data_IF_832358185922
#
_entry.id   IF_832358185922
#
_cell.length_a   1.000
_cell.length_b   1.000
_cell.length_c   1.000
_cell.angle_alpha   90.00
_cell.angle_beta   90.00
_cell.angle_gamma   90.00
#
_symmetry.space_group_name_H-M   'P 1'
#
loop_
_entity.id
_entity.type
_entity.pdbx_description
1 polymer ?
#
# COMPACT_ATOMS: atom_id res chain seq x y z
N UNK A 1 19.64 9.29 -2.02
CA UNK A 1 18.75 8.58 -2.78
C UNK A 1 19.13 9.51 -3.99
N UNK A 2 18.68 8.70 -5.22
CA UNK A 2 18.86 9.21 -6.43
C UNK A 2 18.01 10.65 -6.68
N UNK A 3 18.49 11.67 -7.49
CA UNK A 3 17.59 12.81 -8.42
C UNK A 3 17.08 11.73 -9.17
N UNK A 4 15.52 11.96 -9.85
CA UNK A 4 15.31 11.74 -10.46
C UNK A 4 14.81 12.85 -11.74
N UNK A 5 14.77 12.65 -13.02
CA UNK A 5 14.68 13.75 -14.24
C UNK A 5 14.02 12.74 -15.29
N UNK A 6 13.13 13.20 -15.97
CA UNK A 6 12.36 12.81 -16.95
C UNK A 6 13.16 13.71 -18.17
N UNK A 7 13.25 13.37 -19.15
CA UNK A 7 13.60 14.34 -20.30
C UNK A 7 11.79 14.15 -21.01
N UNK A 8 11.22 15.34 -21.64
CA UNK A 8 10.32 15.28 -22.11
C UNK A 8 10.62 16.41 -23.67
N UNK A 9 10.86 15.60 -24.41
CA UNK A 9 10.73 16.37 -25.66
C UNK A 9 10.64 15.85 -27.42
N UNK A 10 10.71 16.18 -28.17
CA UNK A 10 10.14 15.78 -29.47
C UNK A 10 11.67 14.56 -29.96
N UNK A 11 10.97 13.61 -30.70
CA UNK A 11 12.03 12.55 -30.95
C UNK A 11 13.00 12.89 -31.18
N UNK A 12 13.11 13.93 -32.23
CA UNK A 12 14.69 14.30 -33.22
C UNK A 12 15.54 14.97 -31.98
N UNK A 13 15.31 15.03 -30.63
CA UNK A 13 16.05 15.90 -30.11
C UNK A 13 16.11 15.21 -28.33
N UNK A 14 15.72 13.85 -28.38
CA UNK A 14 15.60 12.96 -27.20
C UNK A 14 17.06 12.66 -26.67
N UNK A 15 17.96 12.08 -27.71
CA UNK A 15 19.03 11.93 -27.33
C UNK A 15 20.19 13.62 -27.08
N UNK A 16 20.13 14.05 -27.65
CA UNK A 16 20.74 15.69 -27.36
C UNK A 16 19.83 15.96 -25.72
N UNK A 17 18.96 16.15 -25.69
CA UNK A 17 18.41 16.65 -24.32
C UNK A 17 18.70 15.82 -23.14
N UNK A 18 19.22 14.24 -23.27
CA UNK A 18 19.35 13.26 -22.21
C UNK A 18 20.91 13.51 -21.64
N UNK A 19 21.62 13.74 -23.01
CA UNK A 19 22.88 13.98 -22.94
C UNK A 19 23.34 15.20 -22.16
N UNK A 20 22.68 16.33 -22.64
CA UNK A 20 22.69 17.58 -21.89
C UNK A 20 22.47 17.66 -20.65
N UNK A 21 21.43 16.79 -19.66
CA UNK A 21 21.36 16.54 -18.50
C UNK A 21 22.10 16.05 -17.88
N UNK A 22 22.94 14.58 -18.43
CA UNK A 22 23.88 14.10 -18.22
C UNK A 22 25.40 14.53 -17.99
N UNK A 23 25.26 15.56 -19.01
CA UNK A 23 26.19 15.87 -18.90
C UNK A 23 26.37 17.56 -17.46
N UNK A 24 24.92 18.28 -17.47
CA UNK A 24 25.01 18.80 -15.86
C UNK A 24 24.99 18.04 -14.86
N UNK A 25 24.63 17.17 -14.32
CA UNK A 25 24.97 16.14 -13.19
C UNK A 25 26.33 15.90 -13.63
N UNK A 26 27.22 15.33 -14.38
CA UNK A 26 28.20 15.11 -14.43
C UNK A 26 29.35 16.62 -13.99
N UNK A 27 28.96 17.66 -14.81
CA UNK A 27 29.90 18.92 -14.42
C UNK A 27 29.71 19.33 -12.46
N UNK A 28 28.03 18.65 -11.85
CA UNK A 28 28.19 18.78 -10.80
C UNK A 28 29.13 18.04 -9.62
N UNK A 29 29.41 17.00 -9.95
CA UNK A 29 30.76 16.12 -9.92
C UNK A 29 30.00 14.98 -9.04
N UNK A 30 28.88 14.56 -9.84
CA UNK A 30 27.64 13.51 -9.34
C UNK A 30 27.63 12.42 -10.67
N UNK A 31 26.87 11.41 -10.24
CA UNK A 31 26.85 10.17 -10.97
C UNK A 31 25.58 10.05 -11.35
N UNK A 32 25.52 10.26 -12.90
CA UNK A 32 24.49 10.12 -13.40
C UNK A 32 24.16 8.60 -14.51
N UNK A 33 22.80 8.28 -14.67
CA UNK A 33 22.85 6.89 -15.28
C UNK A 33 21.65 6.96 -16.21
N UNK A 34 21.61 6.48 -17.41
CA UNK A 34 19.97 6.64 -18.16
C UNK A 34 19.20 5.39 -17.84
N UNK A 35 17.60 5.58 -17.85
CA UNK A 35 17.18 4.94 -18.11
C UNK A 35 15.96 5.10 -19.63
N UNK A 36 15.84 3.96 -20.02
CA UNK A 36 15.19 4.06 -21.19
C UNK A 36 13.78 3.40 -21.43
N UNK A 37 12.80 3.61 -20.23
CA UNK A 37 11.78 2.87 -19.99
C UNK A 37 10.67 1.84 -21.08
N UNK A 38 10.70 2.65 -22.36
CA UNK A 38 10.19 2.11 -23.72
C UNK A 38 10.82 0.87 -24.37
N UNK A 39 12.26 1.57 -24.08
CA UNK A 39 13.00 0.12 -24.86
C UNK A 39 13.17 -1.24 -24.07
N UNK A 40 12.82 -0.85 -22.86
CA UNK A 40 12.91 -2.21 -22.27
C UNK A 40 11.56 -3.21 -22.61
N UNK A 41 10.35 -1.97 -22.47
CA UNK A 41 9.22 -3.53 -22.97
C UNK A 41 9.07 -2.96 -24.22
N UNK A 42 10.27 -2.87 -25.30
CA UNK A 42 9.88 -2.71 -26.56
C UNK A 42 8.93 -1.20 -26.91
N UNK A 43 9.89 -0.03 -28.09
CA UNK A 43 8.97 0.95 -27.87
C UNK A 43 7.29 0.99 -28.99
N UNK A 44 7.65 -0.21 -29.98
CA UNK A 44 6.72 0.13 -30.73
C UNK A 44 5.22 -0.25 -29.81
N UNK A 45 5.36 -1.50 -29.37
CA UNK A 45 4.47 -2.43 -28.42
C UNK A 45 4.12 -1.35 -27.34
N UNK A 46 4.54 -0.79 -26.70
CA UNK A 46 4.54 0.39 -25.52
C UNK A 46 3.89 1.60 -26.18
N UNK A 47 4.35 2.56 -27.41
CA UNK A 47 3.45 3.05 -27.63
C UNK A 47 2.06 2.63 -28.28
N UNK A 48 1.69 1.08 -28.49
CA UNK A 48 0.59 0.87 -29.01
C UNK A 48 -0.31 0.47 -27.32
N UNK A 49 0.55 0.24 -26.58
CA UNK A 49 -0.61 0.49 -25.36
C UNK A 49 -0.87 1.09 -24.81
N UNK A 50 -0.20 2.93 -24.80
CA UNK A 50 -0.45 3.98 -24.59
C UNK A 50 -1.89 4.31 -25.45
N UNK A 51 -1.66 3.92 -26.77
CA UNK A 51 -2.84 4.57 -27.48
C UNK A 51 -3.94 3.89 -27.46
N UNK A 52 -3.83 2.41 -27.41
CA UNK A 52 -4.86 1.94 -26.81
C UNK A 52 -5.66 2.20 -25.20
N UNK A 53 -5.11 2.92 -24.21
CA UNK A 53 -5.29 3.55 -23.05
C UNK A 53 -5.15 2.18 -22.09
N UNK A 54 -4.13 1.54 -22.25
CA UNK A 54 -3.49 0.37 -21.51
C UNK A 54 -1.97 1.17 -20.70
N UNK A 55 -2.08 2.39 -20.34
CA UNK A 55 -1.47 3.07 -19.92
C UNK A 55 -0.87 2.58 -18.31
N UNK A 56 -1.77 2.48 -17.73
CA UNK A 56 -1.73 2.10 -16.64
C UNK A 56 -0.88 0.84 -16.15
N UNK A 57 -0.95 -0.43 -17.14
CA UNK A 57 -0.48 -1.45 -16.72
C UNK A 57 0.81 -1.29 -17.34
N UNK A 58 1.47 -0.18 -18.39
CA UNK A 58 2.23 -0.34 -18.55
C UNK A 58 3.40 0.82 -17.25
N UNK A 59 2.67 1.44 -17.09
CA UNK A 59 2.89 2.34 -16.01
C UNK A 59 3.57 1.05 -14.92
N UNK A 60 2.59 0.52 -14.44
CA UNK A 60 3.04 -0.39 -13.06
C UNK A 60 4.14 -1.32 -13.68
N UNK A 61 4.62 -1.68 -14.93
CA UNK A 61 5.51 -2.52 -15.49
C UNK A 61 6.80 -1.83 -15.50
N UNK A 62 7.05 -0.78 -15.75
CA UNK A 62 8.14 0.29 -15.99
C UNK A 62 8.36 0.80 -13.85
N UNK A 63 7.43 1.04 -13.20
CA UNK A 63 7.98 0.89 -11.88
C UNK A 63 8.34 -0.26 -11.57
N UNK A 64 8.16 -1.14 -11.87
CA UNK A 64 8.59 -3.03 -11.09
C UNK A 64 10.16 -2.92 -12.27
N UNK A 65 10.05 -2.28 -13.10
CA UNK A 65 11.83 -2.77 -13.70
C UNK A 65 12.20 -1.94 -13.09
N UNK A 66 12.11 -0.29 -12.60
CA UNK A 66 12.53 0.58 -12.62
C UNK A 66 13.00 0.37 -10.94
N UNK A 67 12.24 -0.51 -10.03
CA UNK A 67 12.55 -0.67 -8.99
C UNK A 67 13.56 -1.88 -8.62
N UNK A 68 13.83 -2.84 -9.90
CA UNK A 68 14.94 -3.89 -10.06
C UNK A 68 16.51 -3.63 -10.65
N UNK A 69 16.83 -2.25 -11.04
CA UNK A 69 17.82 -1.43 -11.38
C UNK A 69 18.17 -1.34 -10.43
N UNK A 70 19.61 -1.00 -10.56
CA UNK A 70 21.13 -1.12 -9.47
C UNK A 70 21.25 0.28 -9.48
N UNK A 71 20.72 1.11 -8.34
CA UNK A 71 21.23 2.64 -8.68
C UNK A 71 22.13 2.98 -7.24
N UNK A 72 22.60 1.88 -6.65
CA UNK A 72 22.81 2.47 -5.53
C UNK A 72 24.40 3.71 -5.29
N UNK A 73 25.08 2.95 -6.61
CA UNK A 73 26.04 4.25 -6.57
C UNK A 73 25.75 5.48 -7.72
N UNK A 74 24.67 5.92 -7.57
CA UNK A 74 23.78 6.27 -8.34
C UNK A 74 23.66 7.91 -7.95
N UNK A 75 23.74 9.01 -8.22
CA UNK A 75 23.00 10.57 -7.81
C UNK A 75 21.89 10.85 -7.95
N UNK A 76 22.01 10.81 -9.40
CA UNK A 76 20.45 10.91 -10.85
C UNK A 76 20.14 9.99 -11.68
N UNK A 77 19.63 9.79 -11.78
CA UNK A 77 18.85 8.80 -13.23
C UNK A 77 18.00 9.89 -14.03
N UNK A 78 18.50 9.72 -15.15
CA UNK A 78 18.20 10.49 -16.40
C UNK A 78 17.08 9.20 -17.06
N UNK A 79 16.15 9.43 -16.90
CA UNK A 79 14.57 9.05 -17.55
C UNK A 79 14.11 9.51 -19.12
N UNK A 80 14.56 9.07 -20.16
CA UNK A 80 13.76 9.46 -21.20
C UNK A 80 12.27 8.83 -21.63
N UNK A 81 11.78 10.31 -21.69
CA UNK A 81 10.19 10.30 -22.06
C UNK A 81 9.75 10.04 -23.43
N UNK A 82 8.62 8.88 -23.27
CA UNK A 82 7.84 8.69 -24.40
C UNK A 82 7.85 9.49 -25.52
N UNK A 83 7.70 9.27 -26.77
CA UNK A 83 7.70 9.94 -27.86
C UNK A 83 7.35 8.93 -29.09
N UNK A 84 7.04 9.56 -30.41
CA UNK A 84 6.41 7.95 -31.28
C UNK A 84 5.32 8.54 -31.34
N UNK A 85 4.52 9.41 -30.79
CA UNK A 85 2.80 9.20 -30.67
C UNK A 85 2.79 10.86 -30.46
N UNK A 86 1.26 11.27 -31.03
CA UNK A 86 0.77 12.86 -30.89
C UNK A 86 1.13 13.47 -29.67
N UNK A 87 1.49 14.61 -29.76
CA UNK A 87 1.95 15.10 -28.42
C UNK A 87 1.24 15.43 -27.11
N UNK A 88 -0.34 15.34 -27.27
CA UNK A 88 -0.87 15.46 -26.17
C UNK A 88 -1.17 13.92 -25.52
N UNK A 89 -0.49 12.75 -26.28
CA UNK A 89 -1.13 11.62 -25.55
C UNK A 89 0.58 11.50 -24.84
N UNK A 90 1.74 11.51 -25.60
CA UNK A 90 2.99 11.91 -25.28
C UNK A 90 2.74 12.68 -24.15
N UNK A 91 2.91 14.37 -23.92
CA UNK A 91 2.23 15.02 -23.03
C UNK A 91 2.09 14.05 -21.52
N UNK A 92 0.62 13.61 -21.87
CA UNK A 92 0.05 13.03 -20.75
C UNK A 92 0.70 11.85 -19.79
N UNK A 93 1.38 11.12 -20.86
CA UNK A 93 2.15 9.53 -20.47
C UNK A 93 3.16 9.99 -19.48
N UNK A 94 3.96 10.91 -20.35
CA UNK A 94 5.41 11.81 -19.42
C UNK A 94 4.91 12.38 -18.14
N UNK A 95 4.19 13.11 -17.88
CA UNK A 95 3.66 13.80 -16.51
C UNK A 95 2.82 12.55 -15.79
N UNK A 96 2.52 11.66 -15.60
CA UNK A 96 1.87 10.65 -15.41
C UNK A 96 3.05 10.07 -14.58
N UNK A 97 4.22 9.28 -15.96
CA UNK A 97 5.58 8.73 -15.61
C UNK A 97 6.28 9.92 -14.81
N UNK A 98 6.95 11.04 -15.05
CA UNK A 98 7.11 11.81 -13.85
C UNK A 98 6.52 11.59 -12.53
N UNK A 99 5.10 11.63 -12.56
CA UNK A 99 4.24 11.72 -11.43
C UNK A 99 4.85 9.86 -10.48
N UNK A 100 5.09 9.19 -11.40
CA UNK A 100 4.90 7.45 -11.26
C UNK A 100 6.10 7.48 -10.67
N UNK A 101 7.29 8.27 -11.34
CA UNK A 101 8.83 8.06 -10.89
C UNK A 101 9.34 9.12 -9.85
N UNK A 102 8.50 10.01 -9.58
CA UNK A 102 8.91 10.75 -8.40
C UNK A 102 9.49 12.46 -9.06
N UNK A 103 9.87 11.82 -10.25
CA UNK A 103 11.06 13.00 -11.05
C UNK A 103 10.56 14.22 -11.68
N UNK A 104 11.79 15.32 -11.38
CA UNK A 104 11.50 16.49 -12.41
C UNK A 104 11.27 16.26 -13.69
N UNK A 105 10.63 17.23 -14.61
CA UNK A 105 10.63 17.43 -15.92
C UNK A 105 11.78 17.79 -16.51
N UNK A 106 12.81 17.62 -17.14
CA UNK A 106 13.30 18.87 -18.01
C UNK A 106 13.23 18.59 -19.35
N UNK A 107 12.13 20.42 -19.89
CA UNK A 107 11.71 20.10 -20.93
C UNK A 107 12.10 22.00 -21.57
N UNK A 108 12.23 22.30 -22.03
CA UNK A 108 11.81 24.28 -22.63
C UNK A 108 11.38 23.91 -23.63
N UNK A 109 11.46 25.20 -24.40
CA UNK A 109 10.47 26.01 -25.32
C UNK A 109 9.03 25.52 -25.20
N UNK A 110 8.06 25.34 -26.33
CA UNK A 110 6.91 25.07 -26.22
C UNK A 110 6.36 23.79 -25.72
N UNK A 111 7.75 22.77 -25.39
CA UNK A 111 7.16 21.27 -24.43
C UNK A 111 6.80 21.87 -23.51
N UNK A 112 7.35 22.79 -22.74
CA UNK A 112 8.11 23.22 -21.72
C UNK A 112 6.30 23.75 -20.79
N UNK A 113 5.10 24.25 -22.06
CA UNK A 113 4.16 25.43 -21.58
C UNK A 113 3.05 23.87 -21.09
N UNK A 114 3.35 22.52 -21.70
CA UNK A 114 2.44 21.49 -21.70
C UNK A 114 2.48 20.58 -19.93
N UNK A 115 3.88 20.84 -19.23
CA UNK A 115 3.81 20.52 -18.06
C UNK A 115 3.59 20.95 -16.86
N UNK A 116 3.17 20.32 -15.62
CA UNK A 116 2.85 21.47 -14.48
C UNK A 116 4.20 22.15 -14.27
N UNK A 117 4.19 23.45 -13.53
CA UNK A 117 5.05 23.98 -13.50
C UNK A 117 5.96 23.73 -12.32
N UNK A 118 5.34 22.58 -10.95
CA UNK A 118 6.30 22.39 -10.04
C UNK A 118 7.08 21.49 -10.26
N UNK A 119 7.22 20.52 -11.42
CA UNK A 119 7.73 19.78 -11.97
C UNK A 119 9.10 19.83 -12.86
N UNK A 120 8.76 21.10 -13.26
CA UNK A 120 9.63 21.75 -14.66
C UNK A 120 10.70 22.08 -14.23
N UNK A 121 11.65 21.96 -15.06
CA UNK A 121 13.15 22.40 -15.10
C UNK A 121 13.30 22.94 -16.51
N UNK A 122 13.43 24.10 -16.60
CA UNK A 122 13.59 25.31 -18.42
C UNK A 122 14.95 25.02 -18.56
N UNK A 123 15.67 24.65 -18.30
CA UNK A 123 17.14 25.38 -18.76
C UNK A 123 18.39 24.29 -17.59
N UNK A 124 19.07 24.13 -18.45
CA UNK A 124 20.47 23.97 -17.26
C UNK A 124 21.03 24.35 -16.35
N UNK A 125 20.60 26.22 -16.06
CA UNK A 125 20.39 26.53 -14.70
C UNK A 125 19.39 26.31 -13.47
N UNK A 126 18.34 25.79 -14.07
CA UNK A 126 17.01 25.06 -13.09
C UNK A 126 17.69 23.70 -12.83
N UNK A 127 18.39 23.14 -13.22
CA UNK A 127 19.19 21.66 -13.42
C UNK A 127 20.25 22.21 -12.33
N UNK A 128 21.08 22.77 -12.71
CA UNK A 128 21.93 23.00 -11.85
C UNK A 128 21.59 23.56 -10.25
N UNK A 129 20.54 24.61 -10.33
CA UNK A 129 20.41 24.71 -8.56
C UNK A 129 19.51 23.99 -8.34
N UNK A 130 18.85 23.05 -8.72
CA UNK A 130 17.88 21.74 -7.94
C UNK A 130 19.39 20.73 -7.64
N UNK A 131 20.67 20.94 -8.27
CA UNK A 131 21.14 19.65 -8.41
C UNK A 131 22.21 20.27 -6.89
N UNK A 132 22.40 21.74 -6.59
CA UNK A 132 22.95 22.31 -5.16
C UNK A 132 21.71 22.19 -4.10
N UNK A 133 20.61 21.96 -4.31
CA UNK A 133 19.87 22.01 -3.29
C UNK A 133 19.91 20.59 -2.72
N UNK A 134 19.72 20.35 -0.90
CA UNK A 134 19.65 18.98 -1.06
C UNK A 134 18.48 18.01 -1.60
N UNK A 135 19.12 16.70 -1.29
CA UNK A 135 18.16 16.13 -2.09
C UNK A 135 17.20 15.44 -0.95
N UNK A 136 15.66 16.02 -1.91
CA UNK A 136 14.31 15.81 -1.32
C UNK A 136 14.13 13.96 -0.86
N UNK A 137 13.41 14.02 0.31
CA UNK A 137 13.16 12.38 0.50
C UNK A 137 11.73 11.93 -0.69
N UNK A 138 11.80 11.37 -1.18
CA UNK A 138 11.22 10.60 -2.39
C UNK A 138 10.12 10.21 -1.99
N UNK A 139 9.33 10.96 -2.89
CA UNK A 139 7.76 10.55 -2.75
C UNK A 139 7.59 8.83 -3.56
N UNK A 140 6.74 8.13 -2.69
CA UNK A 140 5.86 6.67 -3.02
C UNK A 140 4.76 6.79 -3.80
N UNK A 141 5.11 7.31 -5.10
CA UNK A 141 3.52 7.52 -6.50
C UNK A 141 2.89 6.10 -5.64
N UNK A 142 1.51 6.04 -6.18
CA UNK A 142 0.28 5.13 -6.35
C UNK A 142 0.78 4.28 -7.18
N UNK A 143 1.79 4.22 -8.41
CA UNK A 143 2.18 3.19 -9.18
C UNK A 143 3.58 2.91 -9.00
N UNK A 144 4.52 3.50 -7.69
CA UNK A 144 5.43 2.98 -7.23
C UNK A 144 5.48 1.80 -6.23
N UNK A 145 4.40 2.17 -5.22
CA UNK A 145 3.98 1.50 -4.36
C UNK A 145 3.27 0.01 -4.74
N UNK A 146 2.36 0.39 -5.75
CA UNK A 146 1.49 -1.11 -6.23
C UNK A 146 2.85 -2.46 -6.69
N UNK A 147 3.26 -1.29 -7.85
CA UNK A 147 4.87 -2.11 -7.87
C UNK A 147 5.78 -2.65 -7.25
N UNK A 148 6.01 -1.90 -6.04
CA UNK A 148 6.73 -2.34 -5.02
C UNK A 148 5.94 -3.59 -3.86
N UNK A 149 5.24 -3.34 -3.81
CA UNK A 149 3.86 -4.38 -3.12
C UNK A 149 3.77 -5.80 -4.19
N UNK A 150 4.23 -5.92 -5.13
CA UNK A 150 3.72 -6.57 -5.97
C UNK A 150 5.00 -7.50 -6.12
N UNK A 151 6.19 -6.70 -6.52
CA UNK A 151 7.39 -6.97 -6.41
C UNK A 151 8.01 -8.05 -5.22
N UNK A 152 7.61 -7.54 -4.08
CA UNK A 152 7.89 -7.88 -2.70
C UNK A 152 6.80 -9.30 -2.14
N UNK A 153 5.96 -9.55 -2.70
CA UNK A 153 5.07 -10.49 -2.37
C UNK A 153 5.34 -11.49 -3.33
N UNK A 154 6.40 -11.22 -4.78
CA UNK A 154 6.59 -12.40 -5.88
C UNK A 154 8.35 -12.61 -5.33
N UNK A 155 9.03 -12.11 -4.45
CA UNK A 155 10.11 -12.26 -4.27
C UNK A 155 9.95 -13.64 -3.23
N UNK A 156 9.39 -13.94 -2.42
CA UNK A 156 8.89 -15.03 -1.42
C UNK A 156 7.66 -15.11 -1.46
N UNK A 157 7.19 -16.44 -2.27
CA UNK A 157 5.80 -16.31 -2.55
C UNK A 157 5.26 -17.26 -1.24
N UNK A 158 4.19 -16.87 -0.48
CA UNK A 158 3.26 -17.31 0.60
C UNK A 158 2.18 -18.32 -0.04
N UNK A 159 1.59 -19.02 1.02
CA UNK A 159 0.24 -19.49 1.06
C UNK A 159 -0.88 -19.03 1.40
N UNK A 160 -1.66 -18.29 0.31
CA UNK A 160 -2.91 -17.56 1.49
C UNK A 160 -4.18 -17.96 1.20
N UNK A 161 -4.45 -18.36 1.97
CA UNK A 161 -6.01 -18.73 2.13
C UNK A 161 -7.23 -17.99 2.46
N UNK A 162 -8.02 -18.62 1.31
CA UNK A 162 -9.14 -17.76 1.01
C UNK A 162 -10.30 -18.39 0.98
N UNK A 163 -11.07 -18.04 1.61
CA UNK A 163 -12.37 -18.98 3.05
C UNK A 163 -13.46 -19.03 2.24
N UNK A 164 -13.29 -17.98 0.79
CA UNK A 164 -14.75 -17.17 0.32
C UNK A 164 -14.56 -17.97 -1.45
N UNK A 165 -13.88 -19.48 -1.30
CA UNK A 165 -13.54 -19.85 -2.50
C UNK A 165 -14.43 -20.14 -3.78
N UNK A 166 -15.52 -19.80 -3.74
CA UNK A 166 -16.21 -19.99 -4.58
C UNK A 166 -16.94 -18.76 -5.13
N UNK A 167 -16.67 -17.77 -4.54
CA UNK A 167 -17.05 -16.03 -4.84
C UNK A 167 -16.34 -15.67 -6.16
N UNK A 168 -16.82 -15.22 -7.18
CA UNK A 168 -16.55 -14.53 -8.81
C UNK A 168 -15.30 -13.84 -8.47
N UNK A 169 -15.08 -12.88 -7.97
CA UNK A 169 -14.08 -12.24 -7.69
C UNK A 169 -12.62 -12.54 -7.17
N UNK A 170 -13.01 -13.68 -5.87
CA UNK A 170 -12.07 -14.53 -5.25
C UNK A 170 -11.38 -15.26 -6.34
N UNK A 171 -12.04 -16.18 -6.87
CA UNK A 171 -11.81 -16.46 -8.08
C UNK A 171 -10.67 -16.13 -8.88
N UNK A 172 -11.17 -15.03 -9.51
CA UNK A 172 -10.20 -14.16 -10.84
C UNK A 172 -9.20 -13.90 -10.20
N UNK A 173 -8.93 -13.39 -8.46
CA UNK A 173 -8.41 -12.68 -7.55
C UNK A 173 -7.05 -14.00 -7.58
N UNK A 174 -7.35 -14.88 -7.09
CA UNK A 174 -6.99 -15.89 -7.01
C UNK A 174 -5.47 -16.61 -8.42
N UNK A 175 -6.66 -16.25 -9.63
CA UNK A 175 -6.24 -16.90 -10.58
C UNK A 175 -4.89 -15.63 -10.99
N UNK A 176 -5.13 -14.46 -10.66
CA UNK A 176 -4.28 -13.24 -11.05
C UNK A 176 -2.93 -13.54 -10.07
N UNK A 177 -3.47 -13.86 -8.91
CA UNK A 177 -1.88 -13.69 -7.89
C UNK A 177 -1.71 -14.93 -8.78
N UNK A 178 -1.79 -15.82 -9.03
CA UNK A 178 -0.51 -16.75 -9.58
C UNK A 178 0.03 -16.38 -11.06
N UNK A 179 -0.87 -15.81 -11.85
CA UNK A 179 -0.72 -15.14 -13.16
C UNK A 179 0.71 -14.45 -12.73
N UNK A 180 0.84 -13.42 -11.68
CA UNK A 180 1.43 -12.74 -11.47
C UNK A 180 2.63 -12.94 -10.46
N UNK A 181 3.07 -13.79 -9.68
CA UNK A 181 3.66 -14.64 -9.40
C UNK A 181 3.56 -14.20 -7.68
N UNK A 182 2.50 -13.54 -7.32
CA UNK A 182 2.10 -13.28 -5.86
C UNK A 182 1.80 -13.84 -4.56
N UNK A 183 1.57 -15.10 -5.23
CA UNK A 183 1.08 -16.10 -3.71
C UNK A 183 1.06 -17.42 -4.36
N UNK A 184 0.35 -18.76 -3.94
CA UNK A 184 -0.09 -19.89 -3.43
C UNK A 184 -1.31 -19.45 -2.99
N UNK A 185 -2.51 -19.30 -3.61
CA UNK A 185 -4.11 -18.95 -3.42
C UNK A 185 -4.20 -21.07 -3.00
N UNK A 186 -4.89 -20.74 -1.86
CA UNK A 186 -5.70 -21.85 -1.33
C UNK A 186 -7.06 -21.37 -1.13
N UNK A 187 -7.92 -21.64 -1.58
CA UNK A 187 -9.44 -22.03 -2.13
C UNK A 187 -10.55 -22.93 -0.98
N UNK A 188 -10.72 -22.89 -0.23
CA UNK A 188 -12.00 -23.08 0.47
C UNK A 188 -13.13 -23.13 -0.22
N UNK A 189 -13.90 -24.32 -0.25
CA UNK A 189 -15.12 -24.81 -1.49
C UNK A 189 -15.34 -25.74 -1.55
N UNK A 190 -16.67 -26.08 -2.36
CA UNK A 190 -16.58 -27.00 -2.94
C UNK A 190 -16.14 -27.17 -4.23
N UNK A 191 -15.17 -28.06 -4.94
CA UNK A 191 -14.58 -27.95 -6.35
C UNK A 191 -15.27 -28.09 -7.35
N UNK A 192 -16.13 -28.57 -7.42
CA UNK A 192 -17.29 -28.37 -8.64
C UNK A 192 -18.13 -27.13 -8.63
N UNK A 193 -18.18 -26.27 -7.38
CA UNK A 193 -19.18 -24.57 -7.62
C UNK A 193 -17.78 -24.04 -8.16
N UNK A 194 -16.46 -23.82 -7.10
CA UNK A 194 -15.27 -22.98 -7.91
C UNK A 194 -14.88 -23.12 -9.02
N UNK A 195 -15.14 -24.57 -9.57
CA UNK A 195 -15.09 -24.82 -11.02
C UNK A 195 -16.19 -24.11 -11.97
N UNK A 196 -17.16 -24.67 -11.78
CA UNK A 196 -18.56 -23.73 -12.12
C UNK A 196 -18.53 -22.18 -11.97
N UNK A 197 -17.75 -21.60 -11.35
CA UNK A 197 -17.71 -20.24 -10.75
C UNK A 197 -16.20 -19.70 -11.70
N UNK A 198 -15.43 -20.55 -12.08
CA UNK A 198 -14.25 -20.34 -12.83
C UNK A 198 -14.54 -20.38 -14.57
N UNK A 199 -15.34 -21.03 -14.80
CA UNK A 199 -15.98 -20.89 -16.71
C UNK A 199 -16.93 -19.94 -16.56
N UNK A 200 -17.85 -19.76 -15.11
CA UNK A 200 -18.58 -18.71 -15.33
C UNK A 200 -18.34 -17.06 -15.42
N UNK A 201 -17.00 -17.13 -14.73
CA UNK A 201 -16.47 -16.04 -15.41
C UNK A 201 -14.87 -15.94 -16.38
N UNK A 202 -15.20 -16.83 -16.80
CA UNK A 202 -14.12 -16.56 -18.10
C UNK A 202 -12.72 -16.85 -17.84
N UNK A 203 -12.31 -17.89 -16.63
CA UNK A 203 -11.07 -17.71 -16.43
C UNK A 203 -10.48 -19.67 -16.22
N UNK A 204 -9.37 -19.99 -16.17
CA UNK A 204 -9.10 -21.48 -16.26
C UNK A 204 -8.08 -21.28 -14.98
N UNK A 205 -8.89 -22.19 -14.31
CA UNK A 205 -7.90 -22.41 -12.80
C UNK A 205 -6.42 -22.85 -13.24
N UNK A 206 -5.49 -22.22 -12.25
CA UNK A 206 -4.12 -22.66 -12.84
C UNK A 206 -3.87 -23.98 -11.52
N UNK A 207 -2.91 -24.84 -12.36
CA UNK A 207 -2.68 -25.99 -11.86
C UNK A 207 -1.73 -25.74 -9.86
N UNK A 208 -1.50 -24.76 -9.80
CA UNK A 208 -0.83 -23.88 -8.82
C UNK A 208 -2.16 -24.08 -7.32
N UNK A 209 -3.49 -23.57 -8.08
CA UNK A 209 -4.18 -23.36 -6.79
C UNK A 209 -4.74 -24.43 -6.30
N UNK A 210 -4.55 -24.44 -5.03
CA UNK A 210 -4.91 -25.34 -4.28
C UNK A 210 -6.65 -24.95 -4.26
N UNK A 211 -7.07 -26.39 -3.62
CA UNK A 211 -8.42 -26.41 -3.34
C UNK A 211 -8.79 -26.97 -2.32
N UNK A 212 -9.33 -26.70 -1.63
CA UNK A 212 -9.91 -27.35 0.18
C UNK A 212 -11.19 -27.67 0.09
N UNK A 213 -11.81 -28.82 0.08
CA UNK A 213 -13.13 -29.06 0.20
C UNK A 213 -13.42 -29.15 1.83
N UNK A 214 -14.24 -28.75 2.05
CA UNK A 214 -14.46 -28.81 3.80
C UNK A 214 -15.32 -29.74 3.97
N UNK A 215 -14.59 -30.93 4.56
CA UNK A 215 -15.55 -32.41 5.08
C UNK A 215 -15.46 -32.50 7.06
N UNK A 216 -15.85 -33.36 7.47
CA UNK A 216 -16.07 -33.66 8.40
C UNK A 216 -14.56 -33.99 9.07
N UNK A 217 -14.48 -34.73 8.16
CA UNK A 217 -13.06 -35.25 8.73
C UNK A 217 -11.86 -34.08 8.54
N UNK A 218 -11.74 -33.36 7.65
CA UNK A 218 -10.83 -32.25 7.98
C UNK A 218 -10.90 -31.13 8.98
N UNK A 219 -12.37 -31.48 9.76
CA UNK A 219 -12.81 -30.14 10.54
C UNK A 219 -12.53 -31.28 11.99
N UNK A 220 -12.57 -32.68 11.78
CA UNK A 220 -12.25 -33.35 13.13
C UNK A 220 -10.54 -33.40 13.70
N UNK A 221 -9.59 -32.78 12.82
CA UNK A 221 -8.24 -32.80 12.60
C UNK A 221 -8.26 -31.16 13.65
N UNK A 222 -8.87 -30.12 13.61
CA UNK A 222 -8.86 -29.18 14.68
C UNK A 222 -9.80 -29.22 15.86
N UNK A 223 -10.54 -29.78 15.95
CA UNK A 223 -11.39 -29.82 16.90
C UNK A 223 -10.40 -29.80 18.33
N UNK A 224 -9.73 -30.75 18.77
CA UNK A 224 -9.07 -30.72 19.94
C UNK A 224 -8.43 -29.49 20.45
N UNK A 225 -7.49 -28.76 18.87
CA UNK A 225 -7.16 -27.76 19.55
C UNK A 225 -7.93 -26.63 19.78
N UNK A 226 -8.98 -26.45 19.31
CA UNK A 226 -10.34 -25.37 19.04
C UNK A 226 -10.88 -25.51 20.13
N UNK A 227 -11.05 -26.65 20.99
CA UNK A 227 -11.78 -27.10 22.13
C UNK A 227 -10.74 -26.41 23.11
N UNK A 228 -9.20 -26.95 23.14
CA UNK A 228 -8.25 -26.28 24.10
C UNK A 228 -7.97 -24.91 24.60
N UNK A 229 -7.92 -24.36 23.05
CA UNK A 229 -7.93 -22.68 23.07
C UNK A 229 -9.48 -22.07 23.24
N UNK A 230 -10.21 -22.46 23.42
CA UNK A 230 -11.94 -21.85 23.75
C UNK A 230 -12.30 -22.67 25.19
N UNK A 231 -11.31 -23.55 25.93
CA UNK A 231 -11.89 -24.13 27.32
C UNK A 231 -12.58 -23.20 28.24
N UNK A 232 -12.06 -22.22 28.02
CA UNK A 232 -12.53 -21.20 29.56
C UNK A 232 -13.21 -20.32 28.97
N UNK A 233 -14.03 -20.50 27.69
CA UNK A 233 -15.25 -20.25 27.41
C UNK A 233 -16.42 -21.17 27.13
N UNK A 234 -15.91 -22.25 27.51
CA UNK A 234 -17.39 -23.22 27.63
C UNK A 234 -17.30 -24.25 25.96
N UNK A 235 -16.21 -23.65 25.27
CA UNK A 235 -16.13 -24.43 23.83
C UNK A 235 -16.40 -26.30 24.30
N UNK A 236 -17.17 -27.02 23.23
CA UNK A 236 -16.99 -28.26 23.73
C UNK A 236 -16.81 -28.85 22.52
N UNK A 237 -16.24 -30.59 21.86
CA UNK A 237 -15.88 -31.27 20.67
C UNK A 237 -17.28 -30.72 19.73
N UNK A 238 -18.51 -30.73 20.17
CA UNK A 238 -19.54 -30.34 18.96
C UNK A 238 -19.73 -28.81 18.87
N UNK A 239 -19.72 -28.34 19.57
CA UNK A 239 -19.66 -26.77 19.24
C UNK A 239 -18.55 -26.51 18.71
N UNK A 240 -17.55 -27.22 18.77
CA UNK A 240 -16.43 -27.13 18.07
C UNK A 240 -16.55 -27.40 16.26
N UNK A 241 -17.11 -28.32 16.58
CA UNK A 241 -17.52 -28.90 15.08
C UNK A 241 -18.38 -27.78 14.40
N UNK A 242 -19.24 -27.82 14.97
CA UNK A 242 -20.11 -26.67 14.42
C UNK A 242 -19.84 -25.48 13.53
N UNK A 243 -19.08 -24.74 14.90
CA UNK A 243 -17.77 -23.96 14.54
C UNK A 243 -16.72 -24.11 13.22
N UNK A 244 -16.22 -25.42 12.94
CA UNK A 244 -15.50 -25.73 12.06
C UNK A 244 -16.12 -25.89 10.80
N UNK A 245 -17.20 -26.25 10.64
CA UNK A 245 -18.28 -25.75 8.98
C UNK A 245 -18.32 -24.28 8.76
N UNK A 246 -17.88 -23.56 9.09
CA UNK A 246 -17.29 -22.24 8.97
C UNK A 246 -15.92 -22.01 7.71
N UNK A 247 -16.04 -21.73 6.95
CA UNK A 247 -14.84 -21.58 6.24
C UNK A 247 -13.48 -20.72 6.87
N UNK A 248 -14.23 -19.71 7.57
CA UNK A 248 -13.72 -18.71 7.94
C UNK A 248 -12.70 -19.31 9.41
N UNK A 249 -13.52 -19.80 9.92
CA UNK A 249 -12.85 -20.59 11.25
C UNK A 249 -12.04 -21.59 10.73
N UNK A 250 -12.60 -22.68 9.69
CA UNK A 250 -11.49 -23.46 9.42
C UNK A 250 -10.27 -23.05 8.62
N UNK A 251 -10.07 -21.93 7.77
CA UNK A 251 -8.89 -21.33 6.93
C UNK A 251 -8.31 -20.45 8.97
N UNK A 252 -8.90 -20.35 9.74
CA UNK A 252 -7.76 -19.90 10.62
C UNK A 252 -7.23 -20.68 11.84
N UNK A 253 -7.69 -21.91 11.60
CA UNK A 253 -7.06 -22.97 12.04
C UNK A 253 -6.01 -23.93 11.29
N UNK A 254 -5.77 -23.68 10.24
CA UNK A 254 -5.21 -23.97 9.52
C UNK A 254 -4.15 -23.11 9.56
N UNK A 255 -4.68 -21.59 9.26
CA UNK A 255 -3.74 -20.89 9.70
C UNK A 255 -2.60 -20.82 11.08
N UNK A 256 -3.43 -21.06 12.30
CA UNK A 256 -3.02 -21.30 13.22
C UNK A 256 -1.68 -22.97 13.84
N UNK A 257 -2.14 -24.08 12.41
CA UNK A 257 -1.21 -24.68 12.49
C UNK A 257 0.10 -24.92 11.72
N UNK A 258 -0.22 -23.41 10.53
CA UNK A 258 1.29 -22.99 10.50
C UNK A 258 0.91 -23.71 8.67
N UNK A 259 -0.31 -24.59 8.23
CA UNK A 259 -0.59 -25.34 6.95
C UNK A 259 -0.99 -24.27 5.76
N UNK A 260 -0.92 -22.89 6.16
CA UNK A 260 -1.02 -21.55 5.48
C UNK A 260 -0.60 -20.43 6.17
N UNK A 261 0.37 -19.60 5.34
CA UNK A 261 1.07 -18.44 5.85
C UNK A 261 0.47 -17.41 5.95
N UNK A 262 -1.23 -16.94 5.53
CA UNK A 262 -2.00 -15.80 5.80
C UNK A 262 -3.36 -16.06 5.13
N UNK A 263 -4.12 -15.11 5.97
CA UNK A 263 -5.81 -15.51 5.36
C UNK A 263 -6.31 -14.38 4.92
N UNK A 264 -7.19 -14.07 4.08
CA UNK A 264 -7.83 -12.86 3.14
C UNK A 264 -9.53 -13.29 3.13
N UNK A 265 -10.17 -12.75 3.68
CA UNK A 265 -11.75 -12.65 3.86
C UNK A 265 -12.33 -11.78 3.94
N UNK A 266 -13.86 -11.61 3.55
CA UNK A 266 -14.72 -10.22 3.81
C UNK A 266 -15.51 -10.16 1.94
N UNK A 267 -15.23 -10.38 1.24
CA UNK A 267 -15.93 -10.36 0.09
C UNK A 267 -17.34 -10.84 0.24
N UNK A 268 -17.96 -11.04 0.80
CA UNK A 268 -19.13 -11.91 1.56
C UNK A 268 -19.52 -11.77 2.83
N UNK A 269 -18.21 -12.49 3.76
CA UNK A 269 -18.78 -12.11 4.99
C UNK A 269 -18.46 -10.87 5.71
N UNK A 270 -19.28 -10.65 7.14
CA UNK A 270 -18.76 -8.76 7.37
C UNK A 270 -17.23 -9.06 8.19
N UNK A 271 -16.59 -7.90 8.35
CA UNK A 271 -15.80 -7.57 8.91
C UNK A 271 -15.71 -8.62 10.29
N UNK A 272 -16.67 -8.57 11.04
CA UNK A 272 -16.86 -9.48 12.63
C UNK A 272 -16.69 -10.98 12.46
N UNK A 273 -17.18 -10.97 11.14
CA UNK A 273 -17.15 -12.52 10.78
C UNK A 273 -15.42 -12.99 10.26
N UNK A 274 -14.82 -12.39 9.73
CA UNK A 274 -13.61 -12.47 9.49
C UNK A 274 -12.64 -11.93 10.88
N UNK A 275 -12.89 -11.44 11.64
CA UNK A 275 -11.89 -10.68 12.32
C UNK A 275 -12.47 -11.23 14.08
N UNK A 276 -13.05 -12.14 14.06
CA UNK A 276 -13.72 -12.84 15.63
C UNK A 276 -12.60 -14.09 15.57
N UNK A 277 -12.90 -15.42 14.82
CA UNK A 277 -11.94 -15.96 14.40
C UNK A 277 -10.64 -16.17 14.56
N UNK A 278 -9.63 -14.75 14.20
CA UNK A 278 -8.25 -14.38 14.20
C UNK A 278 -7.64 -13.90 15.87
N UNK A 279 -8.97 -13.05 16.28
CA UNK A 279 -8.77 -12.62 17.55
C UNK A 279 -9.16 -13.50 18.80
N UNK A 280 -9.43 -14.54 18.39
CA UNK A 280 -9.99 -15.71 19.43
C UNK A 280 -8.73 -16.71 19.14
N UNK A 281 -8.26 -16.92 17.96
CA UNK A 281 -7.60 -18.40 18.11
C UNK A 281 -6.06 -17.87 17.66
N UNK A 282 -5.61 -16.70 16.75
CA UNK A 282 -4.76 -15.95 16.32
C UNK A 282 -4.09 -14.94 18.03
N UNK A 283 -4.78 -14.40 18.01
CA UNK A 283 -4.34 -12.94 19.12
C UNK A 283 -3.51 -12.69 18.64
N UNK A 284 -3.10 -11.68 19.30
CA UNK A 284 -2.03 -10.42 19.08
C UNK A 284 -0.38 -11.07 19.12
N UNK A 285 0.06 -10.44 18.28
CA UNK A 285 1.53 -10.80 18.51
C UNK A 285 2.09 -11.04 19.43
N UNK A 286 3.39 -11.56 20.24
CA UNK A 286 3.78 -10.52 21.74
C UNK A 286 4.38 -9.64 21.85
N UNK A 287 3.91 -8.89 22.84
CA UNK A 287 4.27 -7.46 23.06
C UNK A 287 3.23 -6.29 22.92
N UNK A 288 2.89 -6.96 21.36
CA UNK A 288 1.49 -6.00 21.31
C UNK A 288 0.25 -6.23 22.03
N UNK A 289 -0.26 -5.19 22.25
CA UNK A 289 -1.87 -4.96 23.35
C UNK A 289 -3.40 -5.11 22.37
N UNK A 290 -2.56 -4.25 21.52
CA UNK A 290 -4.36 -4.10 20.66
C UNK A 290 -4.07 -4.59 19.62
N UNK A 291 -5.12 -5.13 18.41
CA UNK A 291 -4.96 -5.31 16.96
C UNK A 291 -5.77 -3.84 16.60
N UNK A 292 -5.04 -3.35 15.72
CA UNK A 292 -5.33 -2.05 14.51
C UNK A 292 -5.64 -2.48 13.03
N UNK A 293 -5.72 -1.40 12.35
CA UNK A 293 -5.66 -1.44 10.98
C UNK A 293 -5.30 -0.35 10.40
N UNK A 294 -4.76 -0.29 9.55
CA UNK A 294 -4.54 0.47 8.05
C UNK A 294 -4.87 0.18 7.14
N UNK A 295 -4.99 1.88 6.02
CA UNK A 295 -5.41 1.69 4.78
C UNK A 295 -4.18 2.33 4.09
N UNK A 296 -3.29 2.07 3.33
CA UNK A 296 -2.75 2.59 2.40
C UNK A 296 -3.31 3.52 1.10
N UNK A 297 -3.54 4.99 1.97
CA UNK A 297 -3.93 6.15 0.80
C UNK A 297 -3.16 6.40 -0.22
N UNK A 298 -3.29 5.73 -1.39
CA UNK A 298 -2.42 5.88 -2.71
C UNK A 298 -2.89 6.77 -3.87
N UNK A 299 -2.69 8.11 -3.38
CA UNK A 299 -2.60 9.39 -4.23
C UNK A 299 -1.77 9.14 -5.70
N UNK A 300 -1.98 10.05 -6.76
CA UNK A 300 -1.58 10.04 -8.09
C UNK A 300 0.04 10.19 -7.13
N UNK A 301 0.71 11.39 -6.36
CA UNK A 301 1.79 11.43 -6.55
C UNK A 301 2.73 10.90 -5.34
N UNK A 302 1.52 10.02 -3.83
CA UNK A 302 1.85 9.88 -2.80
C UNK A 302 1.12 9.04 -2.52
N UNK A 303 1.67 7.76 -1.53
CA UNK A 303 0.87 7.11 -0.92
C UNK A 303 1.03 7.43 0.97
N UNK A 304 0.39 7.87 1.73
CA UNK A 304 -0.20 7.98 2.84
C UNK A 304 -1.07 6.40 3.57
N UNK A 305 -0.49 6.61 4.87
CA UNK A 305 -1.06 5.52 5.55
C UNK A 305 -1.83 6.16 6.84
N UNK A 306 -3.27 5.52 6.68
CA UNK A 306 -4.56 5.71 7.58
C UNK A 306 -4.89 5.16 8.84
N UNK A 307 -4.49 4.80 10.03
CA UNK A 307 -4.60 4.16 10.78
C UNK A 307 -5.40 4.90 12.14
N UNK A 308 -6.24 4.11 12.95
CA UNK A 308 -7.25 2.70 12.74
C UNK A 308 -8.58 3.54 12.06
N UNK A 309 -9.06 2.60 10.70
CA UNK A 309 -10.34 3.00 9.88
C UNK A 309 -11.19 2.02 10.04
N UNK A 310 -10.78 0.50 11.14
CA UNK A 310 -11.66 -0.34 10.69
C UNK A 310 -12.14 -1.31 12.46
N UNK A 311 -11.29 -1.03 13.19
CA UNK A 311 -10.97 -1.75 14.32
C UNK A 311 -11.61 -1.22 16.09
N UNK A 312 -10.49 -0.13 15.85
CA UNK A 312 -10.82 0.36 17.78
C UNK A 312 -11.63 1.28 17.08
N UNK A 313 -13.03 1.32 18.32
CA UNK A 313 -14.02 2.49 18.31
C UNK A 313 -13.93 3.62 18.61
N UNK A 314 -13.01 3.21 20.00
CA UNK A 314 -13.06 4.21 20.71
C UNK A 314 -11.74 4.19 21.66
N UNK A 315 -10.67 4.19 21.35
CA UNK A 315 -9.59 3.76 21.99
C UNK A 315 -8.89 4.76 23.28
N UNK A 316 -8.37 3.84 23.96
CA UNK A 316 -8.14 4.84 25.37
C UNK A 316 -6.51 5.13 24.83
N UNK A 317 -5.58 6.34 25.87
CA UNK A 317 -4.71 7.03 25.22
C UNK A 317 -3.53 6.12 25.04
N UNK A 318 -3.45 4.65 25.75
CA UNK A 318 -2.66 3.93 25.31
C UNK A 318 -2.73 3.07 24.57
N UNK A 319 -4.12 2.56 23.74
CA UNK A 319 -4.24 1.64 22.71
C UNK A 319 -4.02 3.00 21.70
N UNK A 320 -4.07 3.87 21.67
CA UNK A 320 -3.96 4.98 20.45
C UNK A 320 -2.69 5.28 20.44
N UNK A 321 -1.98 5.02 21.54
CA UNK A 321 -0.23 4.90 21.21
C UNK A 321 -0.02 3.89 20.41
N UNK A 322 -0.49 2.37 20.70
CA UNK A 322 -0.40 1.37 19.92
C UNK A 322 -0.35 0.87 19.05
N UNK A 323 -1.60 2.07 18.75
CA UNK A 323 -1.76 2.06 16.77
C UNK A 323 -1.08 3.10 16.24
N UNK A 324 -0.44 3.89 17.04
CA UNK A 324 0.46 4.84 16.34
C UNK A 324 1.93 3.98 16.09
N UNK A 325 2.74 3.38 17.15
CA UNK A 325 3.52 2.42 17.06
C UNK A 325 3.67 1.16 16.17
N UNK A 326 2.57 0.72 15.72
CA UNK A 326 2.36 -0.23 14.57
C UNK A 326 2.02 0.51 13.20
N UNK A 327 1.35 1.52 13.24
CA UNK A 327 1.12 2.34 12.15
C UNK A 327 2.50 2.65 11.17
N UNK A 328 3.66 3.05 12.60
CA UNK A 328 5.16 3.78 12.37
C UNK A 328 6.07 2.19 11.49
N UNK A 329 5.96 1.15 12.46
CA UNK A 329 6.61 -0.12 12.08
C UNK A 329 6.01 -0.61 10.76
N UNK A 330 4.74 -0.18 10.62
CA UNK A 330 4.03 -0.19 9.54
C UNK A 330 4.55 0.31 7.75
N UNK A 331 4.45 1.62 7.87
CA UNK A 331 5.37 2.70 7.15
C UNK A 331 6.93 2.12 6.67
N UNK A 332 7.57 1.56 7.73
CA UNK A 332 9.26 1.24 7.53
C UNK A 332 8.83 -0.19 7.12
N UNK A 333 8.44 -0.93 6.79
CA UNK A 333 7.73 -2.31 6.34
C UNK A 333 7.74 -2.38 5.27
N UNK A 334 6.64 -1.14 5.14
CA UNK A 334 6.38 -1.40 3.61
C UNK A 334 7.58 -0.02 2.72
N UNK A 335 8.76 0.50 3.35
CA UNK A 335 9.36 1.19 2.62
C UNK A 335 8.75 3.00 2.42
N UNK A 336 7.67 3.07 3.06
CA UNK A 336 7.38 4.64 3.29
C UNK A 336 8.06 5.02 4.40
N UNK A 337 8.32 7.01 3.92
CA UNK A 337 8.66 7.70 4.82
C UNK A 337 7.66 7.65 6.40
N UNK A 338 8.10 7.53 7.47
CA UNK A 338 7.24 8.05 8.80
C UNK A 338 7.24 9.08 9.61
N UNK A 339 6.50 10.01 9.00
CA UNK A 339 5.92 10.92 10.02
C UNK A 339 4.28 10.69 10.56
N UNK A 340 4.59 10.77 11.73
CA UNK A 340 3.35 10.12 12.39
C UNK A 340 2.28 11.43 12.88
N UNK A 341 1.16 11.68 12.65
CA UNK A 341 0.71 12.84 12.77
C UNK A 341 -0.25 12.46 13.74
N UNK A 342 -0.73 12.40 15.20
CA UNK A 342 -2.01 11.94 16.16
C UNK A 342 -3.02 13.18 15.55
N UNK A 343 -3.84 12.69 14.85
CA UNK A 343 -4.93 13.89 14.93
C UNK A 343 -5.89 13.84 15.53
N UNK A 344 -7.04 15.39 15.84
CA UNK A 344 -7.06 16.01 16.64
C UNK A 344 -8.51 16.92 15.58
N UNK A 345 -9.43 17.65 16.42
CA UNK A 345 -10.17 18.87 15.89
C UNK A 345 -8.97 20.13 16.70
N UNK A 346 -8.08 19.70 17.09
CA UNK A 346 -7.04 20.78 18.03
C UNK A 346 -5.41 20.65 17.25
N UNK A 347 -5.00 21.92 17.13
CA UNK A 347 -3.69 21.67 16.91
C UNK A 347 -2.51 21.66 18.31
N UNK A 348 -1.93 21.29 19.01
CA UNK A 348 -1.26 21.48 20.22
C UNK A 348 -2.15 22.29 20.77
N UNK A 349 -2.22 23.21 21.36
CA UNK A 349 -2.75 24.12 22.58
C UNK A 349 -3.74 24.84 22.46
N UNK A 350 -4.19 24.90 20.85
CA UNK A 350 -5.43 25.54 20.25
C UNK A 350 -7.06 25.39 20.91
N UNK A 351 -6.81 24.44 21.12
CA UNK A 351 -8.33 23.41 22.12
C UNK A 351 -8.09 22.63 22.90
N UNK A 352 -9.04 22.63 24.29
CA UNK A 352 -9.16 21.75 24.97
C UNK A 352 -9.90 20.63 24.93
N UNK A 353 -10.05 19.87 25.81
CA UNK A 353 -11.50 19.00 25.85
C UNK A 353 -10.87 17.57 25.85
N UNK A 354 -11.52 16.83 26.11
CA UNK A 354 -11.06 15.22 26.29
C UNK A 354 -10.79 14.37 25.01
N UNK A 355 -11.59 14.72 23.86
CA UNK A 355 -10.86 13.99 22.68
C UNK A 355 -9.32 14.66 22.24
N UNK A 356 -9.35 15.75 22.99
CA UNK A 356 -7.79 16.49 22.62
C UNK A 356 -6.49 15.95 23.48
N UNK A 357 -7.11 15.94 24.60
CA UNK A 357 -6.23 15.28 26.37
C UNK A 357 -5.48 13.92 25.66
N UNK A 358 -7.17 13.12 25.27
CA UNK A 358 -6.86 11.68 25.02
C UNK A 358 -5.45 11.86 23.79
N UNK A 359 -5.45 12.33 22.94
CA UNK A 359 -4.54 12.58 21.88
C UNK A 359 -3.22 13.18 22.46
N UNK A 360 -3.09 14.37 23.12
CA UNK A 360 -2.06 14.76 23.66
C UNK A 360 -1.34 13.27 24.61
N UNK A 361 -1.77 12.66 25.47
CA UNK A 361 -1.51 11.56 26.48
C UNK A 361 -1.11 10.62 25.80
N UNK A 362 -1.83 10.15 24.50
CA UNK A 362 -1.26 9.22 23.74
C UNK A 362 -0.02 9.79 23.05
N UNK A 363 -0.12 10.90 22.56
CA UNK A 363 1.18 10.87 21.55
C UNK A 363 2.40 11.19 22.56
N UNK A 364 2.68 11.72 24.09
CA UNK A 364 3.19 11.59 25.34
C UNK A 364 3.61 10.32 25.34
N UNK A 365 2.66 9.35 25.17
CA UNK A 365 3.07 7.47 25.87
C UNK A 365 3.73 7.16 24.48
N UNK A 366 2.98 7.70 23.12
CA UNK A 366 3.86 6.82 22.11
C UNK A 366 6.06 7.39 21.84
N UNK A 367 6.01 8.62 22.09
CA UNK A 367 7.13 9.38 22.49
C UNK A 367 8.22 8.65 23.32
N UNK A 368 7.24 8.56 24.79
CA UNK A 368 8.15 7.40 25.56
C UNK A 368 8.24 6.28 25.49
N UNK A 369 7.54 5.36 24.97
CA UNK A 369 8.02 4.37 24.34
C UNK A 369 8.48 4.05 22.86
N UNK A 370 9.36 5.08 21.82
CA UNK A 370 9.78 5.65 21.22
C UNK A 370 10.28 6.39 20.36
N UNK A 371 11.76 7.15 21.82
CA UNK A 371 11.91 7.94 21.56
C UNK A 371 12.38 8.78 19.90
N UNK A 372 12.93 8.06 19.25
CA UNK A 372 13.59 8.35 18.02
C UNK A 372 11.85 8.77 17.13
N UNK A 373 11.33 8.18 16.68
CA UNK A 373 9.49 7.88 16.40
C UNK A 373 9.61 9.37 16.09
N UNK A 374 9.59 9.81 14.77
CA UNK A 374 8.73 11.00 14.41
C UNK A 374 7.71 11.09 13.85
N UNK A 375 7.13 11.32 15.99
CA UNK A 375 5.14 11.87 16.11
C UNK A 375 4.90 12.89 16.64
N UNK A 376 3.98 13.74 16.38
CA UNK A 376 3.68 14.65 16.88
C UNK A 376 2.13 15.08 16.92
N UNK A 377 1.46 15.72 18.04
CA UNK A 377 0.27 15.80 18.18
C UNK A 377 -0.50 16.84 19.19
N UNK A 378 -1.77 16.78 19.68
CA UNK A 378 -2.11 16.55 18.53
C UNK A 378 -2.79 17.94 17.01
N UNK A 379 -2.77 17.50 15.98
CA UNK A 379 -2.75 17.71 15.04
C UNK A 379 -3.99 17.61 14.18
N UNK A 380 -4.66 19.09 13.68
CA UNK A 380 -5.46 19.20 12.56
C UNK A 380 -4.84 18.40 11.49
N UNK A 381 -6.02 17.97 10.71
CA UNK A 381 -5.55 17.43 8.74
C UNK A 381 -4.63 17.91 8.21
N UNK A 382 -5.24 19.91 8.12
CA UNK A 382 -4.67 21.08 7.41
C UNK A 382 -3.19 21.34 7.81
N UNK A 383 -3.40 21.34 9.05
CA UNK A 383 -1.20 21.34 9.64
C UNK A 383 -0.57 20.25 9.74
N UNK A 384 -1.38 18.77 9.53
CA UNK A 384 -0.63 17.66 9.46
C UNK A 384 0.03 17.77 7.84
N UNK A 385 -0.99 18.16 7.08
CA UNK A 385 -0.57 17.96 5.55
C UNK A 385 -0.02 19.08 4.48
N UNK A 386 -0.28 20.09 4.98
CA UNK A 386 -0.17 21.72 4.44
C UNK A 386 1.18 22.03 5.04
N UNK A 387 2.59 22.36 4.42
CA UNK A 387 3.33 23.17 5.11
C UNK A 387 3.26 24.24 5.47
N UNK A 388 2.85 25.02 4.46
CA UNK A 388 2.36 26.17 5.74
C UNK A 388 1.75 26.41 6.37
N UNK A 389 0.20 25.54 6.54
CA UNK A 389 -0.21 25.58 7.58
C UNK A 389 0.39 25.06 8.76
N UNK A 390 0.89 24.04 8.36
CA UNK A 390 1.95 23.43 9.64
C UNK A 390 2.90 24.26 10.29
N UNK A 391 3.80 25.20 9.25
CA UNK A 391 4.68 25.94 9.81
C UNK A 391 3.86 27.18 10.67
N UNK A 392 2.88 27.57 10.71
CA UNK A 392 2.11 28.68 11.08
C UNK A 392 1.09 27.88 12.35
N UNK A 393 0.84 26.88 12.43
CA UNK A 393 0.09 26.48 13.58
C UNK A 393 1.05 25.57 14.65
N UNK A 394 1.92 24.55 14.12
CA UNK A 394 3.00 24.40 14.35
C UNK A 394 4.84 24.23 14.47
N UNK A 395 5.08 25.56 14.19
CA UNK A 395 6.71 25.75 14.03
C UNK A 395 7.67 25.00 14.03
N UNK A 396 7.36 24.59 15.19
CA UNK A 396 8.76 23.53 15.69
C UNK A 396 8.48 22.54 15.62
N UNK A 397 7.35 21.82 15.19
CA UNK A 397 7.20 20.38 14.78
C UNK A 397 7.58 19.44 13.74
N UNK A 398 8.58 18.48 13.79
CA UNK A 398 9.12 17.85 12.76
C UNK A 398 8.03 17.04 11.93
N UNK A 399 6.97 16.77 12.39
CA UNK A 399 5.63 16.42 11.25
C UNK A 399 4.81 17.21 10.78
N UNK A 400 4.34 18.01 11.65
CA UNK A 400 3.63 18.97 10.76
C UNK A 400 4.24 19.58 9.39
N UNK A 401 2.95 19.59 8.94
CA UNK A 401 2.77 20.16 6.81
C UNK A 401 3.55 18.73 6.08
N UNK A 402 4.46 17.90 7.13
CA UNK A 402 4.90 16.69 6.28
C UNK A 402 4.57 15.38 6.52
N UNK A 403 3.56 14.91 7.22
CA UNK A 403 2.84 13.70 7.87
C UNK A 403 2.68 12.74 6.84
N UNK A 404 3.00 11.76 7.10
CA UNK A 404 2.56 10.87 5.86
C UNK A 404 1.75 9.89 6.70
N UNK A 405 1.45 9.35 7.71
CA UNK A 405 1.25 8.40 8.79
C UNK A 405 0.29 9.40 9.49
N UNK A 406 -1.10 8.80 9.54
CA UNK A 406 -2.25 9.83 10.05
C UNK A 406 -3.21 8.73 10.95
N UNK A 407 -2.94 9.20 12.35
CA UNK A 407 -3.41 8.21 13.63
C UNK A 407 -4.66 9.19 13.56
N UNK A 408 -5.88 8.06 13.62
CA UNK A 408 -7.21 8.98 13.73
C UNK A 408 -7.21 8.65 14.93
N UNK A 409 -8.31 9.53 16.23
CA UNK A 409 -8.69 9.27 17.09
C UNK A 409 -9.98 8.53 17.80
N UNK A 410 -10.57 8.23 16.75
CA UNK A 410 -11.60 7.16 16.73
C UNK A 410 -11.99 6.40 15.49
N UNK A 411 -13.07 5.25 15.71
CA UNK A 411 -13.57 4.98 14.30
C UNK A 411 -14.38 5.76 13.45
N UNK A 412 -14.72 6.57 13.86
CA UNK A 412 -15.86 7.24 13.44
C UNK A 412 -15.11 8.12 12.45
N UNK A 413 -13.87 9.51 13.19
CA UNK A 413 -12.83 9.84 12.50
C UNK A 413 -12.55 9.14 11.24
N UNK A 414 -11.59 7.80 11.67
CA UNK A 414 -10.96 7.28 10.60
C UNK A 414 -11.54 6.64 9.25
N UNK A 415 -13.09 5.91 9.79
CA UNK A 415 -13.81 5.07 9.28
C UNK A 415 -14.06 6.19 8.06
N UNK A 416 -14.91 7.37 8.13
CA UNK A 416 -15.37 8.35 7.35
C UNK A 416 -14.44 9.46 6.53
N UNK A 417 -13.08 9.23 7.21
CA UNK A 417 -11.82 10.71 6.68
C UNK A 417 -11.45 9.30 5.68
N UNK A 418 -11.22 8.18 5.87
CA UNK A 418 -10.48 7.31 4.32
C UNK A 418 -11.67 7.30 3.34
N UNK A 419 -13.04 7.09 3.56
CA UNK A 419 -13.64 7.06 2.56
C UNK A 419 -13.87 8.62 1.96
N UNK A 420 -14.08 9.64 2.51
CA UNK A 420 -14.75 10.94 2.35
C UNK A 420 -13.38 10.78 1.29
N UNK A 421 -12.17 10.56 1.44
CA UNK A 421 -10.48 11.33 0.55
C UNK A 421 -11.09 10.46 -0.74
N UNK A 422 -11.09 8.93 -0.34
CA UNK A 422 -11.17 8.21 -1.48
C UNK A 422 -12.19 8.34 -2.69
N UNK A 423 -13.22 9.22 -2.10
CA UNK A 423 -14.10 9.62 -3.00
C UNK A 423 -14.14 10.40 -3.42
N UNK A 424 -13.89 11.50 -2.77
CA UNK A 424 -13.39 13.33 -3.37
C UNK A 424 -12.57 13.59 -4.01
N UNK A 425 -11.28 12.98 -3.67
CA UNK A 425 -10.11 12.63 -4.16
C UNK A 425 -9.99 12.35 -5.71
N UNK A 426 -10.35 11.95 -6.88
CA UNK A 426 -9.91 11.92 -7.98
C UNK A 426 -8.65 10.67 -8.01
N UNK A 427 -9.08 9.53 -8.66
CA UNK A 427 -7.80 8.71 -9.09
C UNK A 427 -6.94 8.31 -7.51
N UNK A 428 -7.78 8.03 -6.28
CA UNK A 428 -7.08 7.74 -5.39
C UNK A 428 -7.69 6.30 -4.92
N UNK A 429 -6.38 5.76 -4.95
CA UNK A 429 -7.02 3.89 -4.59
C UNK A 429 -6.55 3.96 -2.83
N UNK A 430 -7.81 3.31 -2.14
CA UNK A 430 -7.54 2.50 -0.84
C UNK A 430 -7.05 1.02 -0.77
N UNK A 431 -6.21 0.79 -0.53
CA UNK A 431 -5.56 -0.62 -0.45
C UNK A 431 -5.41 -1.09 1.58
N UNK A 432 -6.39 -1.61 1.79
CA UNK A 432 -6.89 -2.46 2.94
C UNK A 432 -8.65 -2.45 3.21
N UNK A 433 -8.39 -2.68 4.43
CA UNK A 433 -7.94 -2.62 5.45
C UNK A 433 -7.11 -3.65 6.08
N UNK A 434 -5.98 -3.13 6.02
CA UNK A 434 -4.84 -4.07 6.35
C UNK A 434 -4.17 -4.59 8.14
N UNK A 435 -4.69 -5.47 8.54
CA UNK A 435 -4.40 -5.86 10.12
C UNK A 435 -2.92 -5.50 10.77
N UNK A 436 -3.08 -4.54 11.48
CA UNK A 436 -1.98 -4.91 12.51
C UNK A 436 -1.64 -5.35 14.07
N UNK A 437 -1.05 -5.83 14.41
CA UNK A 437 -0.23 -6.38 15.73
C UNK A 437 -1.22 -8.29 15.60
N UNK A 438 -1.59 -8.35 14.89
CA UNK A 438 -1.84 -10.05 15.42
C UNK A 438 -0.97 -10.95 14.78
N UNK A 439 -0.68 -12.21 15.57
CA UNK A 439 0.25 -13.37 15.80
C UNK A 439 1.06 -13.42 14.28
N UNK A 440 -0.05 -13.80 13.41
CA UNK A 440 -0.14 -14.50 12.21
C UNK A 440 -1.26 -13.39 11.24
N UNK A 441 -0.57 -12.89 9.96
CA UNK A 441 -1.41 -12.51 8.92
C UNK A 441 -2.91 -13.09 8.66
N UNK A 442 -3.74 -11.89 9.08
CA UNK A 442 -5.40 -12.16 8.79
C UNK A 442 -5.78 -10.67 8.19
N UNK A 443 -6.33 -10.35 7.11
CA UNK A 443 -6.64 -9.10 6.45
C UNK A 443 -8.46 -9.68 5.84
N UNK A 444 -8.87 -8.56 5.95
CA UNK A 444 -10.36 -8.28 5.97
C UNK A 444 -10.69 -7.53 4.45
N UNK A 445 -11.32 -7.53 3.79
CA UNK A 445 -11.94 -7.26 2.42
C UNK A 445 -12.99 -6.22 2.95
N UNK A 446 -13.93 -5.22 1.97
CA UNK A 446 -14.94 -4.51 1.92
C UNK A 446 -15.60 -5.64 0.85
N UNK A 447 -16.66 -6.30 1.17
CA UNK A 447 -17.91 -6.18 0.23
C UNK A 447 -17.80 -6.02 -0.59
N UNK A 448 -17.99 -4.48 -0.92
CA UNK A 448 -17.73 -3.95 -1.81
C UNK A 448 -15.84 -4.00 -3.01
N UNK A 449 -15.25 -4.71 -2.32
CA UNK A 449 -13.78 -4.74 -3.02
C UNK A 449 -14.05 -5.41 -4.42
N UNK A 450 -12.86 -4.79 -5.32
CA UNK A 450 -12.56 -5.22 -6.52
C UNK A 450 -11.84 -6.25 -6.82
N UNK A 451 -11.83 -6.81 -7.89
CA UNK A 451 -10.61 -8.12 -8.21
C UNK A 451 -9.88 -7.70 -7.86
N UNK A 452 -9.23 -6.33 -8.29
CA UNK A 452 -8.36 -5.84 -7.63
C UNK A 452 -7.39 -5.65 -6.45
N UNK A 453 -8.72 -4.79 -5.89
CA UNK A 453 -8.61 -4.91 -4.15
C UNK A 453 -8.00 -5.89 -3.57
N UNK A 454 -8.97 -7.10 -4.38
CA UNK A 454 -8.40 -8.44 -3.43
C UNK A 454 -7.12 -8.99 -3.81
N UNK A 455 -6.33 -9.03 -5.22
CA UNK A 455 -5.09 -9.04 -5.43
C UNK A 455 -4.17 -8.08 -4.50
N UNK A 456 -4.93 -6.96 -4.30
CA UNK A 456 -3.20 -6.54 -3.87
C UNK A 456 -3.81 -6.86 -1.66
N UNK A 457 -4.72 -6.63 -1.61
CA UNK A 457 -4.72 -7.86 -0.12
C UNK A 457 -4.14 -9.24 -0.37
N UNK A 458 -4.13 -9.95 -0.96
CA UNK A 458 -3.49 -10.99 -1.06
C UNK A 458 -2.10 -11.08 -1.24
N UNK A 459 -1.71 -9.55 -1.92
CA UNK A 459 0.13 -9.52 -2.13
C UNK A 459 0.58 -8.37 -0.42
N UNK A 460 -0.13 -8.37 0.27
CA UNK A 460 -0.28 -7.51 1.59
C UNK A 460 -0.29 -8.31 2.33
N UNK A 461 -1.23 -9.45 2.59
CA UNK A 461 -0.71 -10.71 3.47
C UNK A 461 0.37 -11.48 3.04
N UNK A 462 0.75 -11.59 2.12
CA UNK A 462 1.79 -12.28 1.42
C UNK A 462 3.23 -11.47 2.38
N UNK A 463 3.03 -9.81 1.86
CA UNK A 463 4.69 -9.41 2.11
C UNK A 463 4.22 -9.31 3.80
N UNK A 464 3.28 -9.48 4.79
CA UNK A 464 2.68 -9.59 6.04
C UNK A 464 3.97 -11.22 6.73
N UNK A 465 3.43 -12.01 5.89
CA UNK A 465 4.04 -12.96 6.01
C UNK A 465 5.57 -13.82 5.63
N UNK A 466 5.92 -12.86 4.70
CA UNK A 466 7.59 -12.98 5.01
C UNK A 466 8.63 -12.67 6.07
N UNK A 467 8.21 -11.99 7.31
CA UNK A 467 9.10 -11.90 8.45
C UNK A 467 9.97 -12.76 8.99
#
# INVERSE_FOLDING_TARGET
MNRVYLVATAASNMEAKVQELVDAVTKAGLIATVYKPLEVFNAADSVAEIKAGKSAVLMEKICADFLKQDFDDVDAVVVAGATGMNDVIAHKFNDDLASALDAKIFADGEDAELFCPKRLLRCEKCVAGDLAAPAAERRVSQAMFRASLLSKASKCVKRIVLPEGSEPRTVQAACLAVERNIAVPVLIGKKADIEATAKSVGVKLPANIEIIEPSAELAEKYVPTLVELRKAKGMTPESARVALSDNVMLATMMLKFGEVDGLVSGAIHSTADTLRPALQIIRTAPGVKSVSSVFFMCMKDKTYIYGDCAINLNPLAEELADIALQCDDTAKAFGLPSRVAMLSYSTINSGKGPDADLVVAATAAAKAARPEMLIDGPLQYDAATVPSVGALKAPNSPVAGKATVFVFPDLSAGNIGYKAVQRSAHGTIAIGPMLQGLAKPVNDLSRGALVEDIVYTIALTAVQAQK
#
